data_IF_265021518986
#
_entry.id   IF_265021518986
#
_cell.length_a   1.000
_cell.length_b   1.000
_cell.length_c   1.000
_cell.angle_alpha   90.00
_cell.angle_beta   90.00
_cell.angle_gamma   90.00
#
_symmetry.space_group_name_H-M   'P 1'
#
loop_
_entity.id
_entity.type
_entity.pdbx_description
1 polymer ?
#
# COMPACT_ATOMS: atom_id res chain seq x y z
N UNK A 1 -39.74 55.31 -14.24
CA UNK A 1 -39.13 54.32 -15.03
C UNK A 1 -37.42 53.56 -14.46
N UNK A 2 -36.58 54.44 -14.79
CA UNK A 2 -34.78 53.74 -14.08
C UNK A 2 -34.73 52.96 -12.94
N UNK A 3 -35.48 53.62 -11.90
CA UNK A 3 -35.29 52.29 -10.95
C UNK A 3 -35.93 50.67 -10.72
N UNK A 4 -36.70 51.24 -12.07
CA UNK A 4 -37.57 50.13 -12.38
C UNK A 4 -36.62 48.67 -13.47
N UNK A 5 -35.97 49.73 -14.44
CA UNK A 5 -35.08 49.39 -14.89
C UNK A 5 -33.48 48.53 -14.27
N UNK A 6 -33.10 49.20 -13.51
CA UNK A 6 -32.16 49.01 -12.75
C UNK A 6 -32.64 47.59 -11.98
N UNK A 7 -33.53 47.26 -11.20
CA UNK A 7 -34.10 46.44 -10.55
C UNK A 7 -34.09 44.94 -11.69
N UNK A 8 -34.75 45.17 -12.42
CA UNK A 8 -34.86 44.15 -13.80
C UNK A 8 -33.54 43.59 -14.54
N UNK A 9 -32.29 44.69 -14.23
CA UNK A 9 -31.14 44.67 -14.89
C UNK A 9 -30.43 43.64 -14.13
N UNK A 10 -30.54 43.86 -12.88
CA UNK A 10 -29.78 43.28 -11.92
C UNK A 10 -30.05 41.82 -11.56
N UNK A 11 -31.38 41.59 -11.72
CA UNK A 11 -32.00 40.39 -11.36
C UNK A 11 -31.88 39.44 -12.91
N UNK A 12 -31.76 40.06 -14.24
CA UNK A 12 -31.16 39.50 -15.63
C UNK A 12 -29.48 39.03 -15.00
N UNK A 13 -28.62 40.08 -14.22
CA UNK A 13 -27.27 39.70 -14.49
C UNK A 13 -27.15 38.15 -13.25
N UNK A 14 -27.69 38.45 -12.13
CA UNK A 14 -27.77 37.44 -11.33
C UNK A 14 -28.30 36.25 -11.42
N UNK A 15 -29.67 35.86 -12.16
CA UNK A 15 -30.02 34.65 -13.65
C UNK A 15 -28.80 34.35 -14.19
N UNK A 16 -28.45 34.85 -15.32
CA UNK A 16 -27.18 34.65 -15.83
C UNK A 16 -25.92 33.90 -14.67
N UNK A 17 -25.11 34.78 -14.08
CA UNK A 17 -24.56 34.00 -13.02
C UNK A 17 -24.92 32.34 -12.13
N UNK A 18 -26.29 32.72 -12.29
CA UNK A 18 -27.10 31.38 -11.93
C UNK A 18 -27.20 30.31 -12.48
N UNK A 19 -26.85 30.53 -14.16
CA UNK A 19 -27.32 29.62 -14.99
C UNK A 19 -25.63 29.19 -15.13
N UNK A 20 -24.78 30.35 -15.52
CA UNK A 20 -23.37 29.84 -15.45
C UNK A 20 -22.92 28.43 -14.15
N UNK A 21 -23.54 28.53 -12.82
CA UNK A 21 -22.92 27.88 -12.11
C UNK A 21 -24.08 26.58 -12.18
N UNK A 22 -24.73 26.54 -12.41
CA UNK A 22 -25.73 25.45 -13.03
C UNK A 22 -25.46 24.57 -13.97
N UNK A 23 -24.71 25.17 -14.73
CA UNK A 23 -24.07 24.98 -16.19
C UNK A 23 -22.93 24.15 -15.60
N UNK A 24 -22.11 24.77 -14.48
CA UNK A 24 -20.66 24.13 -14.50
C UNK A 24 -21.02 23.02 -13.66
N UNK A 25 -22.09 22.96 -12.66
CA UNK A 25 -22.42 21.79 -11.81
C UNK A 25 -23.17 20.65 -12.49
N UNK A 26 -23.75 20.86 -13.74
CA UNK A 26 -23.93 19.91 -14.59
C UNK A 26 -23.22 19.18 -15.51
N UNK A 27 -22.36 20.14 -15.57
CA UNK A 27 -20.83 19.64 -16.65
C UNK A 27 -20.37 18.44 -15.73
N UNK A 28 -20.05 18.72 -14.42
CA UNK A 28 -19.17 18.28 -13.27
C UNK A 28 -19.35 17.14 -12.60
N UNK A 29 -21.16 16.51 -13.01
CA UNK A 29 -21.67 15.30 -12.39
C UNK A 29 -20.78 13.96 -12.66
N UNK A 30 -20.25 13.61 -13.68
CA UNK A 30 -19.56 12.39 -13.67
C UNK A 30 -17.63 12.84 -13.11
N UNK A 31 -17.17 14.05 -12.36
CA UNK A 31 -16.16 14.27 -11.92
C UNK A 31 -16.15 13.83 -10.54
N UNK A 32 -15.01 13.12 -10.19
CA UNK A 32 -14.94 12.77 -9.29
C UNK A 32 -14.23 13.32 -8.01
N UNK A 33 -14.58 13.50 -7.15
CA UNK A 33 -14.64 14.66 -5.87
C UNK A 33 -14.92 15.62 -5.87
N UNK A 34 -15.82 16.28 -7.06
CA UNK A 34 -16.16 17.24 -7.26
C UNK A 34 -17.47 17.62 -6.01
N UNK A 35 -17.74 18.83 -6.07
CA UNK A 35 -18.77 20.09 -4.81
C UNK A 35 -19.23 21.02 -5.43
N UNK A 36 -20.42 20.36 -5.68
CA UNK A 36 -21.59 21.66 -6.51
C UNK A 36 -21.27 22.97 -5.74
N UNK A 37 -21.53 23.89 -6.24
CA UNK A 37 -21.62 25.32 -6.24
C UNK A 37 -23.20 26.11 -5.83
N UNK A 38 -23.48 26.79 -5.03
CA UNK A 38 -24.99 27.21 -4.76
C UNK A 38 -24.66 28.57 -4.89
N UNK A 39 -25.24 29.36 -5.55
CA UNK A 39 -25.71 30.92 -5.84
C UNK A 39 -26.67 31.22 -4.54
N UNK A 40 -26.15 31.91 -3.49
CA UNK A 40 -27.08 33.30 -2.57
C UNK A 40 -27.30 34.16 -3.07
N UNK A 41 -28.25 35.00 -3.01
CA UNK A 41 -29.02 36.58 -3.29
C UNK A 41 -29.57 36.90 -2.30
N UNK A 42 -29.24 38.45 -2.30
CA UNK A 42 -29.56 38.98 -1.02
C UNK A 42 -29.83 40.29 -1.71
N UNK A 43 -30.87 41.02 -0.90
CA UNK A 43 -31.59 42.31 -1.45
C UNK A 43 -30.37 43.55 -1.73
N UNK A 44 -30.57 43.99 -2.76
CA UNK A 44 -29.78 45.16 -2.56
C UNK A 44 -30.50 46.63 -1.99
N UNK A 45 -29.82 47.68 -1.71
CA UNK A 45 -29.89 48.65 -1.15
C UNK A 45 -31.77 49.10 -0.77
N UNK A 46 -32.54 49.60 0.15
CA UNK A 46 -33.72 50.06 0.19
C UNK A 46 -33.72 51.50 -0.22
N UNK A 47 -34.18 52.08 -0.68
CA UNK A 47 -34.37 53.51 -0.62
C UNK A 47 -35.86 54.32 0.17
N UNK A 48 -35.50 54.78 1.52
CA UNK A 48 -36.50 54.86 2.16
C UNK A 48 -37.18 56.77 1.16
N UNK A 49 -38.20 56.50 1.48
CA UNK A 49 -39.48 57.32 0.31
C UNK A 49 -40.17 58.61 1.70
N UNK A 50 -40.65 57.43 2.29
CA UNK A 50 -40.90 58.74 3.82
C UNK A 50 -40.43 57.37 5.23
N UNK A 51 -39.95 58.35 6.21
CA UNK A 51 -39.42 57.32 7.51
C UNK A 51 -40.83 57.42 8.44
N UNK A 52 -40.49 55.87 8.89
CA UNK A 52 -41.35 55.50 9.92
C UNK A 52 -41.73 56.89 11.07
N UNK A 53 -42.77 56.99 11.53
CA UNK A 53 -43.37 57.84 12.87
C UNK A 53 -43.98 57.56 14.09
N UNK A 54 -43.34 57.70 14.96
CA UNK A 54 -43.92 56.93 16.28
C UNK A 54 -45.45 57.51 16.47
N UNK A 55 -46.10 56.59 16.95
CA UNK A 55 -47.68 57.30 17.49
C UNK A 55 -47.46 58.84 18.86
N UNK A 56 -48.39 59.23 18.20
CA UNK A 56 -48.83 60.59 19.39
C UNK A 56 -50.23 60.36 20.08
N UNK A 57 -50.74 61.04 21.18
CA UNK A 57 -52.01 61.05 21.62
C UNK A 57 -53.28 61.17 20.62
N UNK A 58 -52.72 61.97 19.90
CA UNK A 58 -53.65 62.27 18.45
C UNK A 58 -53.27 61.60 17.81
N UNK A 59 -52.74 60.87 17.11
CA UNK A 59 -52.58 59.89 15.73
C UNK A 59 -51.62 58.69 15.88
N UNK A 60 -52.00 57.61 15.58
CA UNK A 60 -51.43 56.92 15.31
C UNK A 60 -49.84 56.41 14.45
N UNK A 61 -48.79 55.98 14.86
CA UNK A 61 -47.91 55.74 14.36
C UNK A 61 -47.80 55.49 12.58
N UNK A 62 -46.68 55.74 12.15
CA UNK A 62 -46.52 55.38 10.31
C UNK A 62 -45.81 54.46 9.48
N UNK A 63 -45.74 53.58 9.37
CA UNK A 63 -44.44 52.39 8.71
C UNK A 63 -43.78 53.39 7.56
N UNK A 64 -42.43 53.21 7.96
CA UNK A 64 -41.58 53.61 7.04
C UNK A 64 -41.71 53.11 5.04
N UNK A 65 -42.08 54.06 4.16
CA UNK A 65 -42.24 53.49 2.92
C UNK A 65 -40.88 53.49 2.05
N UNK A 66 -40.76 52.08 1.76
CA UNK A 66 -39.26 52.09 1.10
C UNK A 66 -39.59 51.27 -0.38
N UNK A 67 -38.10 51.18 -0.88
CA UNK A 67 -38.60 50.57 -2.48
C UNK A 67 -37.22 49.88 -2.54
N UNK A 68 -37.11 48.67 -2.93
CA UNK A 68 -35.31 48.07 -3.00
C UNK A 68 -35.33 48.45 -4.43
N UNK A 69 -34.03 48.46 -4.57
CA UNK A 69 -32.80 48.77 -5.64
C UNK A 69 -32.49 47.51 -6.43
N UNK A 70 -33.58 46.52 -6.08
CA UNK A 70 -33.73 45.04 -7.12
C UNK A 70 -32.37 44.09 -6.14
N UNK A 71 -32.04 43.04 -6.80
CA UNK A 71 -31.02 42.14 -5.69
C UNK A 71 -29.23 42.29 -6.31
N UNK A 72 -28.96 41.57 -5.64
CA UNK A 72 -27.62 41.48 -5.45
C UNK A 72 -26.76 39.78 -5.18
N UNK A 73 -26.06 39.27 -5.96
CA UNK A 73 -25.13 37.63 -5.45
C UNK A 73 -24.87 38.16 -4.21
N UNK A 74 -25.13 37.13 -2.99
CA UNK A 74 -24.58 37.23 -1.65
C UNK A 74 -23.45 36.73 -1.68
N UNK A 75 -23.37 35.42 -2.45
CA UNK A 75 -22.55 34.53 -2.18
C UNK A 75 -22.80 33.26 -3.20
N UNK A 76 -21.34 32.26 -3.77
CA UNK A 76 -21.22 31.58 -4.33
C UNK A 76 -20.36 30.61 -3.56
N UNK A 77 -21.64 29.70 -3.41
CA UNK A 77 -21.15 28.50 -1.80
C UNK A 77 -20.54 27.52 -1.96
N UNK A 78 -19.75 26.37 -2.10
CA UNK A 78 -19.53 25.00 -2.03
C UNK A 78 -20.22 24.35 -1.34
N UNK A 79 -21.01 23.44 -1.79
CA UNK A 79 -21.91 22.24 -1.09
C UNK A 79 -20.99 20.99 -0.20
N UNK A 80 -20.35 21.54 0.75
CA UNK A 80 -18.54 19.97 0.83
C UNK A 80 -19.25 19.08 1.39
N UNK A 81 -20.82 18.16 0.87
CA UNK A 81 -21.28 17.33 1.08
C UNK A 81 -20.49 16.12 0.61
N UNK A 82 -20.51 14.78 1.45
CA UNK A 82 -20.36 13.93 0.63
C UNK A 82 -21.19 13.21 -0.48
N UNK A 83 -20.32 12.63 -1.71
CA UNK A 83 -21.12 12.19 -2.89
C UNK A 83 -21.25 10.84 -2.69
N UNK A 84 -22.16 10.43 -4.10
CA UNK A 84 -22.01 8.60 -4.11
C UNK A 84 -20.39 7.71 -4.04
N UNK A 85 -20.55 6.76 -3.72
CA UNK A 85 -19.30 5.49 -3.37
C UNK A 85 -19.49 5.08 -5.03
N UNK A 86 -18.53 4.90 -5.69
CA UNK A 86 -18.28 3.88 -7.06
C UNK A 86 -16.67 3.05 -6.86
N UNK A 87 -17.49 2.10 -6.54
CA UNK A 87 -16.46 0.47 -6.17
C UNK A 87 -15.66 0.71 -7.94
N UNK A 88 -14.29 0.65 -8.06
CA UNK A 88 -13.85 0.47 -9.16
C UNK A 88 -12.56 -0.59 -9.45
N UNK A 89 -11.93 -1.66 -7.88
CA UNK A 89 -11.67 -2.31 -8.13
C UNK A 89 -9.79 -1.99 -8.14
N UNK A 90 -9.74 -0.99 -8.59
CA UNK A 90 -8.05 -0.77 -8.49
C UNK A 90 -7.55 -0.48 -6.69
N UNK A 91 -6.66 -0.89 -6.64
CA UNK A 91 -6.22 -0.71 -5.10
C UNK A 91 -5.04 1.05 -4.63
N UNK A 92 -5.24 1.23 -5.43
CA UNK A 92 -4.66 3.14 -5.58
C UNK A 92 -6.20 3.70 -5.51
N UNK A 93 -7.19 3.31 -5.41
CA UNK A 93 -8.34 3.99 -5.62
C UNK A 93 -9.00 4.41 -4.39
N UNK A 94 -9.50 5.79 -3.58
CA UNK A 94 -9.46 6.00 -2.37
C UNK A 94 -10.70 6.82 -2.43
N UNK A 95 -11.83 6.64 -1.86
CA UNK A 95 -12.62 7.79 -0.79
C UNK A 95 -12.69 8.03 0.04
N UNK A 96 -13.01 9.41 0.39
CA UNK A 96 -12.91 9.64 2.02
C UNK A 96 -14.22 9.97 2.60
N UNK A 97 -14.56 9.03 3.89
CA UNK A 97 -15.96 8.92 4.50
C UNK A 97 -16.10 9.83 5.44
N UNK A 98 -17.09 10.58 5.73
CA UNK A 98 -16.94 11.78 6.44
C UNK A 98 -16.05 13.12 6.03
N UNK A 99 -15.79 14.05 7.19
CA UNK A 99 -15.05 15.20 7.05
C UNK A 99 -13.71 14.94 6.53
N UNK A 100 -12.96 15.43 5.92
CA UNK A 100 -11.73 15.32 5.16
C UNK A 100 -11.59 15.94 3.94
N UNK A 101 -10.08 15.76 3.64
CA UNK A 101 -9.43 15.71 2.48
C UNK A 101 -7.90 15.06 2.34
N UNK A 102 -8.08 15.00 1.27
CA UNK A 102 -6.45 14.33 0.91
C UNK A 102 -5.12 15.26 1.12
N UNK A 103 -3.98 15.03 1.28
CA UNK A 103 -2.78 16.08 1.04
C UNK A 103 -2.18 15.48 0.40
N UNK A 104 -2.07 16.81 -0.93
CA UNK A 104 -1.23 16.54 -1.94
C UNK A 104 -0.03 17.65 -2.00
N UNK A 105 1.27 17.25 -2.39
CA UNK A 105 2.77 18.23 -2.83
C UNK A 105 2.49 18.47 -3.90
N UNK A 106 1.96 19.85 -4.87
CA UNK A 106 2.42 20.04 -6.36
C UNK A 106 2.97 21.53 -6.39
N UNK A 107 4.31 21.12 -6.42
CA UNK A 107 5.67 21.73 -6.99
C UNK A 107 5.97 22.47 -5.34
N UNK A 108 6.11 21.86 -4.22
CA UNK A 108 6.71 22.10 -2.98
C UNK A 108 5.31 22.77 -2.48
N UNK A 109 3.91 23.11 -2.91
CA UNK A 109 3.09 23.57 -1.89
C UNK A 109 1.90 22.47 -1.54
N UNK A 110 1.10 22.63 -0.25
CA UNK A 110 0.47 21.84 0.21
C UNK A 110 -1.09 21.88 -0.80
N UNK A 111 -1.58 20.98 -1.38
CA UNK A 111 -3.11 20.98 -1.90
C UNK A 111 -3.55 20.27 -1.36
N UNK A 112 -4.98 20.31 -1.72
CA UNK A 112 -6.03 19.39 -0.76
C UNK A 112 -7.12 18.68 -1.99
N UNK A 113 -7.47 17.77 -1.83
CA UNK A 113 -8.26 17.17 -2.69
C UNK A 113 -9.76 16.52 -1.80
N UNK A 114 -10.29 16.42 -2.94
CA UNK A 114 -11.54 15.08 -2.54
C UNK A 114 -11.95 13.86 -4.04
N UNK A 115 -10.77 14.23 -4.64
CA UNK A 115 -10.82 13.56 -6.17
C UNK A 115 -9.61 12.15 -5.33
N UNK A 116 -10.29 10.63 -5.33
CA UNK A 116 -9.08 9.71 -5.02
C UNK A 116 -8.55 8.67 -5.90
N UNK A 117 -8.42 9.31 -7.54
CA UNK A 117 -7.86 8.27 -8.50
C UNK A 117 -6.35 8.51 -8.38
N UNK A 118 -5.81 7.73 -7.54
CA UNK A 118 -4.62 8.40 -7.60
C UNK A 118 -3.61 6.96 -8.19
N UNK A 119 -2.52 7.23 -9.16
CA UNK A 119 -1.94 5.86 -9.75
C UNK A 119 -0.44 5.83 -9.19
N UNK A 120 0.44 5.21 -9.69
CA UNK A 120 2.24 4.97 -8.88
C UNK A 120 3.18 5.66 -10.38
N UNK A 121 3.83 6.19 -10.18
CA UNK A 121 5.13 6.85 -10.95
C UNK A 121 6.02 6.12 -11.04
N UNK A 122 7.09 6.09 -12.05
CA UNK A 122 8.20 5.10 -12.33
C UNK A 122 9.05 4.80 -11.02
N UNK A 123 9.38 6.40 -10.33
CA UNK A 123 9.60 5.75 -8.30
C UNK A 123 8.72 4.84 -7.51
N UNK A 124 7.65 4.29 -7.86
CA UNK A 124 6.78 4.32 -6.78
C UNK A 124 6.13 5.58 -5.85
N UNK A 125 6.40 6.28 -6.22
CA UNK A 125 5.40 7.68 -5.85
C UNK A 125 4.20 7.50 -6.09
N UNK A 126 2.78 7.87 -4.55
CA UNK A 126 2.02 8.01 -5.25
C UNK A 126 1.41 8.99 -5.81
N UNK A 127 0.53 9.56 -6.69
CA UNK A 127 0.59 10.63 -7.44
C UNK A 127 -1.08 10.46 -7.99
N UNK A 128 -1.58 11.87 -7.67
CA UNK A 128 -2.68 12.31 -9.05
C UNK A 128 -2.20 12.02 -10.50
N UNK A 129 -2.42 11.16 -11.48
CA UNK A 129 -2.10 11.27 -13.18
C UNK A 129 -2.53 12.61 -13.89
N UNK A 130 -3.36 13.07 -13.41
CA UNK A 130 -4.50 14.22 -14.54
C UNK A 130 -2.75 15.36 -13.88
N UNK A 131 -2.50 15.84 -12.83
CA UNK A 131 -1.31 16.87 -12.77
C UNK A 131 0.04 16.73 -12.27
N UNK A 132 0.21 15.48 -11.55
CA UNK A 132 1.68 14.92 -11.13
C UNK A 132 1.77 14.93 -9.39
N UNK A 133 0.74 15.87 -9.08
CA UNK A 133 0.84 16.10 -7.44
C UNK A 133 0.55 15.27 -6.68
N UNK A 134 1.93 15.17 -5.86
CA UNK A 134 1.99 13.64 -5.18
C UNK A 134 1.13 13.51 -3.85
N UNK A 135 0.93 12.53 -3.68
CA UNK A 135 0.02 12.29 -2.04
C UNK A 135 1.00 12.02 -1.14
N UNK A 136 1.01 13.02 -0.19
CA UNK A 136 1.33 13.15 1.02
C UNK A 136 0.80 12.21 2.39
N UNK A 137 2.01 11.86 3.33
CA UNK A 137 1.21 10.97 4.58
C UNK A 137 3.06 10.83 5.48
N UNK A 138 2.51 10.22 5.98
CA UNK A 138 3.58 9.44 7.63
C UNK A 138 4.19 8.17 6.83
N UNK A 139 5.42 7.79 6.10
CA UNK A 139 6.15 6.84 6.14
C UNK A 139 6.18 5.99 7.63
N UNK A 140 6.19 4.97 7.80
CA UNK A 140 6.51 4.29 8.87
C UNK A 140 8.12 4.33 8.79
N UNK A 141 8.81 3.58 10.12
CA UNK A 141 10.30 3.56 9.72
C UNK A 141 9.76 1.71 8.88
N UNK A 142 11.33 1.25 8.58
CA UNK A 142 10.87 -0.15 7.61
C UNK A 142 11.00 -1.27 8.72
N UNK A 143 11.00 -0.90 10.05
CA UNK A 143 10.22 -1.78 11.08
C UNK A 143 9.40 -1.45 11.81
N UNK A 144 8.46 -2.39 12.36
CA UNK A 144 7.11 -2.07 12.60
C UNK A 144 6.65 -1.72 13.86
N UNK A 145 8.20 -1.64 14.44
CA UNK A 145 8.58 -1.01 15.86
C UNK A 145 8.72 0.24 16.25
N UNK A 146 8.34 1.18 15.12
CA UNK A 146 9.03 2.58 14.89
C UNK A 146 7.87 3.05 15.33
N UNK A 147 7.03 3.83 16.15
CA UNK A 147 5.76 4.33 15.75
C UNK A 147 5.53 5.65 14.82
N UNK A 148 4.65 5.77 14.51
CA UNK A 148 4.56 7.05 12.95
C UNK A 148 5.16 8.60 13.79
N UNK A 149 5.86 8.66 12.99
CA UNK A 149 6.94 10.20 13.36
C UNK A 149 5.92 11.23 12.77
N UNK A 150 4.94 11.83 13.82
CA UNK A 150 3.85 12.82 13.65
C UNK A 150 4.39 14.17 13.34
N UNK A 151 5.37 14.20 12.64
CA UNK A 151 5.97 15.09 12.14
C UNK A 151 5.46 16.18 10.57
N UNK A 152 5.97 16.86 10.09
CA UNK A 152 6.09 17.24 8.77
C UNK A 152 5.41 15.60 7.90
N UNK A 153 4.09 15.71 6.87
CA UNK A 153 3.78 15.04 6.15
C UNK A 153 4.87 15.02 5.14
N UNK A 154 5.16 13.69 4.33
CA UNK A 154 6.16 13.53 3.49
C UNK A 154 5.54 12.90 2.17
N UNK A 155 6.26 12.63 0.92
CA UNK A 155 5.91 11.74 -0.39
C UNK A 155 5.53 10.47 -0.26
N UNK A 156 4.41 9.68 -0.28
CA UNK A 156 4.51 8.57 0.19
C UNK A 156 4.95 7.89 -1.23
N UNK A 157 6.30 6.66 -1.02
CA UNK A 157 7.10 5.76 -1.90
C UNK A 157 6.40 4.83 -1.50
N UNK A 158 6.41 3.49 -2.90
CA UNK A 158 6.73 2.28 -2.33
C UNK A 158 6.19 1.62 -3.93
N UNK A 159 7.11 0.84 -4.41
CA UNK A 159 6.51 0.12 -5.81
C UNK A 159 6.18 -1.38 -5.27
N UNK A 160 6.10 -2.29 -6.27
CA UNK A 160 5.60 -3.80 -6.53
C UNK A 160 7.64 -4.19 -6.78
N UNK A 161 7.88 -5.37 -5.89
CA UNK A 161 9.35 -5.18 -6.13
C UNK A 161 10.30 -4.70 -5.32
N UNK A 162 10.29 -3.74 -4.24
CA UNK A 162 10.82 -3.24 -3.77
C UNK A 162 11.10 -4.43 -2.31
N UNK A 163 12.57 -4.54 -2.27
CA UNK A 163 12.68 -5.05 -0.75
C UNK A 163 12.30 -4.80 0.63
N UNK A 164 11.58 -5.56 1.50
CA UNK A 164 11.66 -5.16 2.72
C UNK A 164 12.96 -4.47 3.36
N UNK A 165 13.18 -3.56 4.00
CA UNK A 165 14.31 -2.95 4.14
C UNK A 165 15.07 -3.77 5.47
N UNK A 166 14.70 -4.45 6.45
CA UNK A 166 15.09 -5.60 7.40
C UNK A 166 16.08 -6.85 6.45
N UNK A 167 15.62 -7.15 5.60
CA UNK A 167 16.07 -7.61 4.87
C UNK A 167 17.71 -7.47 3.88
N UNK A 168 17.87 -5.52 4.38
CA UNK A 168 18.81 -5.62 3.25
C UNK A 168 20.18 -5.42 4.09
N UNK A 169 20.23 -6.89 4.82
CA UNK A 169 21.42 -7.50 4.68
C UNK A 169 21.90 -9.04 4.67
N UNK A 170 20.73 -9.56 3.98
CA UNK A 170 20.24 -10.61 3.53
C UNK A 170 20.93 -10.57 1.94
N UNK A 171 21.72 -11.61 1.65
CA UNK A 171 22.53 -11.38 0.03
C UNK A 171 22.12 -12.21 -1.16
N UNK A 172 21.40 -11.16 -1.94
CA UNK A 172 21.07 -11.67 -3.34
C UNK A 172 22.03 -12.62 -4.13
N UNK A 173 22.15 -13.96 -4.17
CA UNK A 173 23.11 -15.04 -4.89
C UNK A 173 22.31 -14.58 -6.26
N UNK A 174 22.81 -13.56 -7.09
CA UNK A 174 22.27 -13.54 -8.21
C UNK A 174 23.23 -13.50 -9.61
N UNK A 175 24.26 -14.86 -9.50
CA UNK A 175 24.72 -15.51 -9.95
C UNK A 175 25.31 -17.07 -10.30
N UNK A 176 25.12 -18.04 -10.87
CA UNK A 176 25.66 -18.87 -10.99
C UNK A 176 26.87 -18.98 -10.83
N UNK A 177 27.92 -20.28 -9.69
CA UNK A 177 29.26 -20.10 -9.48
C UNK A 177 29.52 -21.62 -9.90
N UNK A 178 30.20 -22.11 -11.03
CA UNK A 178 31.46 -23.38 -10.91
C UNK A 178 32.25 -23.79 -10.57
N UNK A 179 32.46 -24.40 -10.46
CA UNK A 179 34.77 -25.19 -10.72
C UNK A 179 35.64 -24.28 -10.60
N UNK A 180 36.29 -24.55 -10.27
CA UNK A 180 37.50 -25.72 -10.53
C UNK A 180 38.74 -26.49 -9.16
N UNK A 181 38.94 -27.21 -10.17
CA UNK A 181 39.79 -28.15 -9.82
C UNK A 181 41.02 -27.40 -8.73
N UNK A 182 41.91 -28.34 -7.65
CA UNK A 182 43.15 -28.18 -7.07
C UNK A 182 43.60 -29.34 -6.70
N UNK A 183 43.65 -30.66 -7.35
CA UNK A 183 44.54 -31.98 -7.54
C UNK A 183 44.84 -32.22 -6.27
N UNK A 184 45.19 -33.99 -6.64
CA UNK A 184 45.78 -34.75 -5.66
C UNK A 184 45.15 -35.44 -4.48
N UNK A 185 44.22 -36.37 -4.25
CA UNK A 185 44.63 -37.92 -4.10
C UNK A 185 44.14 -38.05 -2.95
N UNK A 186 42.87 -38.49 -2.41
CA UNK A 186 42.80 -39.59 -1.56
C UNK A 186 43.42 -40.96 -1.32
N UNK A 187 43.96 -41.87 -0.19
CA UNK A 187 43.99 -43.26 -0.19
C UNK A 187 43.76 -43.62 1.15
N UNK A 188 42.52 -44.48 0.58
CA UNK A 188 41.59 -45.22 1.89
C UNK A 188 42.23 -46.38 2.95
N UNK A 189 42.79 -46.11 3.76
CA UNK A 189 42.93 -47.53 4.70
C UNK A 189 41.97 -46.89 6.20
N UNK A 190 41.19 -47.47 6.43
CA UNK A 190 40.46 -48.62 7.19
C UNK A 190 40.10 -47.66 8.64
N UNK A 191 38.83 -47.93 9.28
CA UNK A 191 38.56 -47.80 10.74
C UNK A 191 38.41 -46.56 11.51
N UNK A 192 37.00 -46.13 11.04
CA UNK A 192 35.52 -46.43 12.32
C UNK A 192 34.59 -45.87 11.38
N UNK A 193 33.64 -46.32 12.03
CA UNK A 193 31.87 -45.58 12.41
C UNK A 193 30.73 -45.38 10.91
N UNK A 194 29.97 -46.42 11.03
CA UNK A 194 28.74 -46.03 9.65
C UNK A 194 27.94 -44.75 11.00
N UNK A 195 26.73 -44.65 10.76
CA UNK A 195 25.59 -44.89 9.36
C UNK A 195 25.10 -43.68 8.18
N UNK A 196 24.69 -44.61 7.04
CA UNK A 196 23.54 -43.62 6.39
C UNK A 196 22.98 -42.56 6.52
N UNK A 197 22.54 -41.38 6.12
CA UNK A 197 21.75 -41.25 4.75
C UNK A 197 20.45 -40.74 5.48
N UNK A 198 19.51 -39.99 4.50
CA UNK A 198 18.53 -40.52 3.98
C UNK A 198 18.42 -39.93 2.16
N UNK A 199 18.23 -40.99 1.21
CA UNK A 199 17.26 -40.61 -0.07
C UNK A 199 15.77 -41.59 0.16
N UNK A 200 14.68 -40.72 -0.55
CA UNK A 200 13.46 -41.08 -0.13
C UNK A 200 13.27 -42.07 -1.50
N UNK A 201 13.13 -43.15 -1.48
CA UNK A 201 12.78 -44.14 -2.73
C UNK A 201 11.18 -44.16 -2.17
N UNK A 202 10.40 -44.52 -3.72
CA UNK A 202 9.00 -44.71 -3.97
C UNK A 202 9.20 -45.36 -5.08
N UNK A 203 8.14 -46.37 -5.54
CA UNK A 203 8.14 -47.32 -6.53
C UNK A 203 8.13 -46.83 -7.58
N UNK A 204 8.87 -45.96 -8.57
CA UNK A 204 8.81 -45.79 -9.85
C UNK A 204 10.08 -45.01 -10.56
N UNK A 205 11.24 -45.49 -9.27
CA UNK A 205 12.59 -44.74 -9.96
C UNK A 205 13.21 -43.72 -9.44
N UNK A 206 14.29 -43.06 -9.74
CA UNK A 206 15.23 -42.64 -9.25
C UNK A 206 15.57 -41.20 -9.95
N UNK A 207 14.22 -40.32 -10.16
CA UNK A 207 14.29 -39.09 -11.67
C UNK A 207 15.30 -37.94 -10.63
N UNK A 208 16.18 -37.32 -11.31
CA UNK A 208 16.81 -36.06 -11.15
C UNK A 208 18.21 -36.52 -10.42
N UNK A 209 18.75 -37.67 -10.47
CA UNK A 209 19.78 -38.15 -9.93
C UNK A 209 20.80 -38.50 -11.00
N UNK A 210 21.79 -37.33 -11.04
CA UNK A 210 22.98 -37.55 -12.69
C UNK A 210 23.96 -39.00 -11.87
N UNK A 211 24.28 -39.52 -10.97
CA UNK A 211 24.64 -40.61 -10.44
C UNK A 211 24.10 -41.33 -9.65
N UNK A 212 23.97 -42.91 -10.35
CA UNK A 212 23.72 -44.30 -9.35
C UNK A 212 24.66 -44.99 -9.62
N UNK A 213 24.95 -45.67 -8.25
CA UNK A 213 26.12 -46.54 -8.37
C UNK A 213 24.89 -47.97 -7.39
N UNK A 214 25.65 -49.02 -7.86
CA UNK A 214 24.85 -50.62 -7.79
C UNK A 214 26.07 -51.24 -7.16
N UNK A 215 25.97 -51.72 -5.65
CA UNK A 215 27.34 -52.90 -5.56
C UNK A 215 27.49 -53.38 -6.25
N UNK A 216 28.94 -54.26 -6.84
CA UNK A 216 29.08 -55.08 -8.04
C UNK A 216 28.74 -55.26 -9.15
N UNK A 217 28.76 -53.90 -9.53
CA UNK A 217 28.00 -53.55 -10.72
C UNK A 217 27.99 -52.41 -11.54
N UNK A 218 29.02 -52.86 -12.90
CA UNK A 218 29.59 -51.45 -13.51
C UNK A 218 28.19 -50.80 -14.17
N UNK A 219 28.44 -49.46 -13.96
CA UNK A 219 27.37 -48.37 -15.11
C UNK A 219 28.05 -48.59 -16.44
N UNK A 220 27.01 -48.73 -17.69
CA UNK A 220 27.60 -48.74 -18.87
C UNK A 220 26.60 -47.79 -19.56
N UNK A 221 27.21 -46.46 -20.95
CA UNK A 221 26.65 -45.68 -21.23
C UNK A 221 24.70 -46.61 -22.08
N UNK A 222 23.82 -45.15 -21.76
CA UNK A 222 22.27 -45.81 -22.31
C UNK A 222 22.70 -46.42 -24.25
N UNK A 223 23.49 -46.10 -24.80
CA UNK A 223 24.04 -46.56 -26.18
C UNK A 223 24.28 -47.88 -26.36
N UNK A 224 24.86 -48.19 -25.17
CA UNK A 224 25.17 -49.80 -25.15
C UNK A 224 24.59 -50.94 -24.62
N UNK A 225 24.65 -52.37 -25.43
CA UNK A 225 23.55 -53.06 -24.72
C UNK A 225 24.55 -53.67 -23.16
N UNK A 226 24.19 -53.88 -22.07
CA UNK A 226 24.68 -54.12 -20.85
C UNK A 226 24.95 -55.68 -21.32
N UNK A 227 26.28 -56.23 -20.64
CA UNK A 227 26.78 -57.67 -20.53
C UNK A 227 26.66 -58.01 -18.88
N UNK A 228 26.98 -59.23 -18.82
CA UNK A 228 27.22 -59.65 -17.54
C UNK A 228 27.48 -59.08 -16.43
N UNK A 229 27.08 -58.65 -15.06
CA UNK A 229 28.14 -57.47 -14.11
C UNK A 229 28.14 -55.96 -14.35
N UNK A 230 27.22 -55.49 -15.90
CA UNK A 230 26.68 -54.17 -15.72
C UNK A 230 25.27 -54.36 -16.14
N UNK A 231 25.27 -52.50 -16.02
CA UNK A 231 23.52 -51.79 -16.09
C UNK A 231 24.03 -50.61 -16.46
N UNK A 232 22.95 -50.33 -17.23
CA UNK A 232 22.30 -49.01 -17.26
C UNK A 232 21.25 -48.45 -16.80
N UNK A 233 21.53 -47.16 -16.79
CA UNK A 233 20.66 -46.09 -16.12
C UNK A 233 20.18 -44.82 -16.84
N UNK A 234 18.83 -44.50 -17.39
CA UNK A 234 18.44 -43.22 -17.84
C UNK A 234 17.89 -42.67 -16.75
N UNK A 235 18.47 -41.32 -16.54
CA UNK A 235 18.00 -40.25 -15.87
C UNK A 235 16.58 -39.19 -15.77
N UNK A 236 16.42 -39.45 -17.38
CA UNK A 236 15.09 -38.60 -17.33
C UNK A 236 13.80 -39.78 -17.06
N UNK A 237 13.87 -40.61 -17.40
CA UNK A 237 12.69 -41.77 -17.06
C UNK A 237 12.84 -42.26 -15.66
N UNK A 238 14.12 -42.36 -15.10
CA UNK A 238 14.68 -43.32 -13.92
C UNK A 238 14.68 -45.05 -13.81
N UNK A 239 14.58 -44.71 -15.58
CA UNK A 239 14.57 -46.81 -15.41
C UNK A 239 15.95 -47.23 -15.79
N UNK A 240 16.39 -48.39 -14.97
CA UNK A 240 17.49 -48.61 -15.30
C UNK A 240 17.21 -50.44 -15.98
N UNK A 241 18.28 -50.71 -16.49
CA UNK A 241 18.38 -52.18 -17.57
C UNK A 241 19.27 -52.95 -16.98
N UNK A 242 19.46 -54.26 -17.36
CA UNK A 242 20.13 -55.24 -17.12
C UNK A 242 20.31 -56.38 -18.39
N UNK A 243 21.77 -56.44 -17.92
CA UNK A 243 22.30 -58.08 -19.33
C UNK A 243 21.57 -59.30 -19.03
N UNK A 244 20.72 -59.39 -20.53
CA UNK A 244 20.28 -60.25 -20.49
C UNK A 244 20.63 -61.60 -19.89
N UNK A 245 20.18 -62.90 -19.01
CA UNK A 245 20.18 -63.80 -18.43
C UNK A 245 20.89 -63.61 -16.92
N UNK A 246 20.76 -61.71 -16.48
CA UNK A 246 21.03 -61.60 -15.41
C UNK A 246 19.52 -62.15 -14.18
N UNK A 247 20.75 -63.42 -13.38
CA UNK A 247 19.57 -63.45 -12.06
C UNK A 247 20.02 -62.77 -10.68
N UNK A 248 19.03 -62.54 -10.33
CA UNK A 248 18.91 -61.81 -8.93
C UNK A 248 19.36 -62.64 -7.93
N UNK A 249 20.54 -62.54 -7.17
CA UNK A 249 20.80 -62.73 -5.76
C UNK A 249 20.03 -63.30 -5.61
N UNK A 250 19.73 -64.71 -4.65
CA UNK A 250 18.51 -65.19 -3.33
C UNK A 250 18.75 -65.45 -2.24
N UNK A 251 19.94 -64.50 -2.01
CA UNK A 251 19.94 -64.06 -0.66
C UNK A 251 19.63 -62.39 -0.04
N UNK A 252 19.48 -61.60 0.52
CA UNK A 252 18.91 -60.73 0.74
C UNK A 252 19.95 -59.14 1.17
N UNK A 253 21.06 -59.63 0.82
CA UNK A 253 22.35 -58.97 0.91
C UNK A 253 23.48 -58.05 0.33
N UNK A 254 23.37 -58.24 -1.28
CA UNK A 254 24.25 -58.62 -2.14
C UNK A 254 24.11 -56.96 -3.10
N UNK A 255 22.75 -55.96 -3.03
CA UNK A 255 22.75 -55.00 -3.64
C UNK A 255 22.43 -53.93 -3.17
N UNK A 256 22.88 -53.05 -2.89
CA UNK A 256 22.56 -51.55 -2.48
C UNK A 256 22.43 -50.67 -3.71
N UNK A 257 21.85 -49.38 -3.10
CA UNK A 257 22.01 -48.18 -4.41
C UNK A 257 22.18 -47.12 -3.73
N UNK A 258 22.84 -46.26 -3.98
CA UNK A 258 22.97 -44.75 -3.17
C UNK A 258 23.42 -43.44 -4.09
N UNK A 259 23.32 -41.87 -3.84
CA UNK A 259 23.26 -40.82 -4.36
C UNK A 259 24.15 -39.89 -3.55
N UNK A 260 24.29 -38.65 -4.25
CA UNK A 260 25.09 -38.21 -3.42
C UNK A 260 25.00 -36.66 -4.08
N UNK A 261 24.39 -35.93 -3.01
CA UNK A 261 24.28 -34.50 -3.44
C UNK A 261 25.00 -33.68 -2.80
N UNK A 262 25.47 -32.11 -3.30
CA UNK A 262 25.85 -30.83 -3.10
C UNK A 262 25.33 -29.80 -2.93
N UNK A 263 25.29 -28.46 -2.51
CA UNK A 263 26.10 -27.89 -1.14
C UNK A 263 25.50 -26.58 -1.02
N UNK A 264 26.05 -25.63 -0.39
CA UNK A 264 27.36 -25.29 0.11
C UNK A 264 27.18 -24.13 1.46
N UNK A 265 27.97 -24.46 2.48
CA UNK A 265 27.95 -23.27 3.41
C UNK A 265 29.36 -23.50 4.17
N UNK A 266 29.69 -22.51 5.03
CA UNK A 266 31.21 -22.96 5.50
C UNK A 266 30.93 -23.07 7.24
N UNK A 267 31.92 -23.89 7.70
CA UNK A 267 32.23 -24.33 9.32
C UNK A 267 32.68 -22.79 9.85
N UNK A 268 31.68 -22.67 11.12
CA UNK A 268 31.65 -21.96 11.83
C UNK A 268 32.26 -22.45 13.38
N UNK A 269 33.62 -22.35 13.64
CA UNK A 269 34.40 -23.01 14.91
C UNK A 269 33.64 -22.21 15.95
N UNK A 270 33.57 -23.64 17.09
CA UNK A 270 33.27 -23.42 18.24
C UNK A 270 34.34 -23.20 19.12
N UNK A 271 34.02 -22.89 19.92
CA UNK A 271 35.04 -22.21 20.79
C UNK A 271 34.71 -22.31 22.18
N UNK A 272 35.24 -23.53 23.20
CA UNK A 272 34.53 -24.10 24.24
C UNK A 272 33.31 -24.63 24.14
N UNK A 273 32.21 -24.32 25.14
CA UNK A 273 30.56 -24.64 24.81
C UNK A 273 30.12 -23.38 24.30
N UNK A 274 30.45 -22.39 23.80
CA UNK A 274 30.55 -21.02 23.07
C UNK A 274 30.53 -20.69 21.91
N UNK A 275 29.76 -20.59 20.91
CA UNK A 275 30.26 -20.26 19.36
C UNK A 275 29.05 -18.49 19.23
N UNK A 276 30.07 -18.17 18.27
CA UNK A 276 29.30 -16.69 18.41
C UNK A 276 28.88 -15.94 16.41
N UNK A 277 27.62 -16.09 16.61
CA UNK A 277 27.28 -16.13 15.25
C UNK A 277 26.99 -14.52 14.90
N UNK A 278 27.01 -14.27 13.72
CA UNK A 278 26.63 -12.57 13.27
C UNK A 278 25.13 -12.83 13.16
N UNK A 279 24.06 -14.23 12.98
CA UNK A 279 23.05 -14.16 12.58
C UNK A 279 22.38 -14.86 13.76
N UNK A 280 21.24 -14.85 13.99
CA UNK A 280 20.34 -15.19 15.20
C UNK A 280 19.77 -16.85 14.82
N UNK A 281 19.98 -18.04 15.11
CA UNK A 281 19.40 -19.24 14.80
C UNK A 281 17.84 -19.19 15.16
N UNK A 282 17.09 -19.85 14.18
CA UNK A 282 15.17 -19.25 14.30
C UNK A 282 14.99 -20.10 15.03
N UNK A 283 13.72 -19.07 16.33
CA UNK A 283 13.08 -19.67 16.95
C UNK A 283 12.40 -21.41 16.82
N UNK A 284 13.42 -21.97 18.11
CA UNK A 284 12.78 -23.56 17.93
C UNK A 284 13.42 -24.79 16.89
N UNK A 285 14.47 -24.05 15.97
CA UNK A 285 14.63 -24.89 14.62
C UNK A 285 16.34 -25.71 15.35
N UNK A 286 16.23 -26.98 15.31
CA UNK A 286 17.67 -27.38 15.63
C UNK A 286 18.96 -27.05 15.63
N UNK A 287 19.70 -26.90 15.97
CA UNK A 287 20.89 -26.93 16.17
C UNK A 287 21.74 -28.01 15.48
N UNK A 288 22.72 -28.26 14.61
CA UNK A 288 23.13 -29.70 14.64
C UNK A 288 24.90 -29.26 14.36
N UNK A 289 25.55 -30.49 15.54
CA UNK A 289 26.66 -29.58 16.12
C UNK A 289 27.43 -31.03 14.81
N UNK A 290 28.50 -31.18 14.07
CA UNK A 290 29.06 -32.33 13.46
C UNK A 290 30.19 -32.76 14.52
N UNK A 291 29.96 -33.51 15.69
CA UNK A 291 31.11 -33.90 16.33
C UNK A 291 31.53 -35.08 15.97
N UNK A 292 32.08 -35.19 14.51
CA UNK A 292 33.36 -36.53 14.11
C UNK A 292 31.88 -37.26 12.86
N UNK A 293 31.11 -38.20 13.48
CA UNK A 293 30.70 -39.16 12.66
C UNK A 293 28.98 -39.42 13.19
N UNK A 294 28.53 -38.56 14.39
CA UNK A 294 27.12 -38.80 14.62
C UNK A 294 26.56 -37.02 14.89
N UNK A 295 26.06 -36.70 14.07
CA UNK A 295 25.50 -35.30 14.30
C UNK A 295 24.34 -35.05 15.57
N UNK A 296 25.27 -34.36 16.45
CA UNK A 296 24.38 -33.76 17.65
C UNK A 296 23.49 -33.08 17.30
N UNK A 297 22.21 -33.25 17.67
CA UNK A 297 20.99 -32.51 17.28
C UNK A 297 21.02 -31.67 19.10
N UNK A 298 20.34 -30.33 19.03
CA UNK A 298 20.19 -29.42 20.08
C UNK A 298 19.48 -28.84 19.90
N UNK A 299 18.31 -28.79 20.68
CA UNK A 299 16.92 -27.76 21.24
C UNK A 299 16.96 -26.89 21.82
N UNK A 300 16.38 -25.46 21.52
CA UNK A 300 16.48 -24.22 22.34
C UNK A 300 15.98 -24.67 23.87
N UNK A 301 16.66 -24.15 24.73
CA UNK A 301 16.28 -24.42 26.19
C UNK A 301 15.12 -23.40 26.40
N UNK A 302 14.17 -23.47 26.91
CA UNK A 302 13.19 -22.82 28.72
C UNK A 302 14.07 -22.44 29.40
N UNK A 303 15.72 -22.35 29.39
CA UNK A 303 15.97 -21.80 30.47
C UNK A 303 17.35 -21.02 30.56
N UNK A 304 17.75 -20.03 31.25
CA UNK A 304 18.64 -19.19 30.82
C UNK A 304 20.28 -20.44 31.03
N UNK A 305 20.16 -21.84 31.50
CA UNK A 305 21.15 -22.29 31.96
C UNK A 305 20.77 -23.72 30.85
N UNK A 306 21.43 -23.85 29.70
CA UNK A 306 21.13 -25.46 28.81
C UNK A 306 21.37 -26.69 29.18
N UNK A 307 20.03 -27.44 29.37
CA UNK A 307 20.42 -28.80 29.96
C UNK A 307 21.05 -29.51 28.77
N UNK A 308 21.70 -30.91 29.33
CA UNK A 308 22.22 -32.00 28.03
C UNK A 308 21.03 -32.04 26.52
N UNK A 309 21.73 -31.62 25.78
CA UNK A 309 20.99 -31.62 24.66
C UNK A 309 20.49 -30.81 24.45
N UNK A 310 20.95 -29.33 24.64
CA UNK A 310 20.02 -27.87 24.70
C UNK A 310 20.94 -27.19 24.17
N UNK A 311 20.50 -26.06 23.29
CA UNK A 311 21.29 -24.45 23.60
C UNK A 311 20.28 -23.53 23.95
N UNK A 312 21.28 -22.33 24.82
CA UNK A 312 20.65 -20.86 24.64
C UNK A 312 21.08 -20.09 23.41
N UNK A 313 20.11 -18.86 23.49
CA UNK A 313 21.38 -17.78 22.58
C UNK A 313 20.83 -16.47 23.20
N UNK A 314 21.92 -15.56 23.53
CA UNK A 314 21.80 -14.42 24.05
C UNK A 314 22.64 -13.35 23.03
N UNK A 315 21.80 -11.99 22.88
CA UNK A 315 22.32 -10.86 22.23
C UNK A 315 23.48 -10.46 23.23
N UNK A 316 24.69 -10.23 22.52
CA UNK A 316 25.87 -9.95 23.33
C UNK A 316 26.95 -8.55 22.12
N UNK A 317 26.93 -7.65 22.98
CA UNK A 317 27.77 -6.46 22.10
C UNK A 317 27.18 -6.45 19.96
N UNK A 318 25.80 -6.44 19.76
CA UNK A 318 25.77 -6.68 18.71
C UNK A 318 25.87 -7.75 17.61
N UNK A 319 26.26 -8.78 18.35
CA UNK A 319 26.09 -10.69 17.49
C UNK A 319 25.33 -11.36 18.78
N UNK A 320 25.05 -12.56 18.18
CA UNK A 320 24.69 -13.59 18.86
C UNK A 320 25.18 -14.80 19.84
N UNK A 321 25.86 -14.99 20.80
CA UNK A 321 26.28 -15.99 21.47
C UNK A 321 25.39 -17.21 21.96
N UNK A 322 25.68 -18.08 21.19
CA UNK A 322 25.12 -19.62 21.45
C UNK A 322 25.81 -20.17 22.21
N UNK A 323 25.21 -20.54 23.17
CA UNK A 323 25.89 -21.28 24.26
C UNK A 323 24.97 -22.90 24.34
N UNK A 324 25.48 -24.00 24.74
CA UNK A 324 25.28 -25.12 24.30
C UNK A 324 25.70 -26.03 25.83
N UNK A 325 24.64 -26.78 26.40
CA UNK A 325 24.33 -27.34 27.06
C UNK A 325 25.87 -29.32 27.18
N UNK A 326 26.63 -29.04 28.41
CA UNK A 326 27.37 -30.34 28.36
C UNK A 326 26.91 -31.77 27.94
N UNK A 327 27.52 -32.47 27.37
CA UNK A 327 26.89 -33.53 26.77
C UNK A 327 27.42 -34.61 27.78
N UNK A 328 27.28 -34.93 28.61
CA UNK A 328 27.54 -36.11 29.87
C UNK A 328 27.18 -35.75 30.87
N UNK A 329 26.69 -37.31 31.66
CA UNK A 329 25.96 -37.35 32.94
C UNK A 329 26.52 -36.99 34.33
N UNK A 330 27.37 -36.22 34.00
CA UNK A 330 28.35 -35.89 35.59
C UNK A 330 28.86 -34.20 35.42
N UNK A 331 28.43 -33.31 34.19
CA UNK A 331 28.02 -32.00 34.40
C UNK A 331 29.11 -31.40 34.07
N UNK A 332 29.96 -31.82 33.85
CA UNK A 332 31.54 -31.09 33.30
C UNK A 332 31.64 -30.63 31.97
N UNK A 333 32.21 -29.27 32.06
CA UNK A 333 32.08 -28.88 30.57
C UNK A 333 33.17 -29.14 29.82
N UNK A 334 33.15 -29.78 28.19
CA UNK A 334 34.23 -30.38 27.48
C UNK A 334 34.21 -29.56 26.21
N UNK A 335 35.27 -28.99 25.75
CA UNK A 335 35.54 -28.01 24.93
C UNK A 335 35.82 -29.13 23.61
N UNK A 336 34.60 -28.49 22.88
CA UNK A 336 34.27 -28.58 21.33
C UNK A 336 35.18 -28.25 20.59
N UNK A 337 35.45 -28.92 19.52
CA UNK A 337 36.56 -28.07 18.08
C UNK A 337 35.69 -28.74 17.18
N UNK A 338 33.88 -28.63 17.47
CA UNK A 338 33.34 -28.84 15.77
C UNK A 338 32.83 -27.76 15.18
N UNK A 339 32.53 -27.71 13.68
CA UNK A 339 31.54 -26.94 13.05
C UNK A 339 29.82 -26.96 13.20
N UNK A 340 29.46 -25.40 13.51
CA UNK A 340 28.30 -25.34 13.52
C UNK A 340 27.54 -25.82 11.62
N UNK A 341 26.32 -26.39 11.65
CA UNK A 341 25.54 -26.09 10.37
C UNK A 341 24.07 -26.19 10.69
N UNK A 342 24.18 -24.75 9.92
CA UNK A 342 22.50 -24.87 9.06
C UNK A 342 21.88 -24.53 7.89
N UNK A 343 20.76 -24.04 7.59
CA UNK A 343 20.45 -23.45 6.47
C UNK A 343 20.21 -22.12 6.12
N UNK A 344 20.77 -21.54 5.22
CA UNK A 344 20.73 -20.22 5.10
C UNK A 344 19.85 -19.97 4.09
N UNK A 345 19.34 -20.27 3.18
CA UNK A 345 18.85 -20.35 2.04
C UNK A 345 17.36 -19.01 1.74
N UNK A 346 17.79 -17.98 2.16
CA UNK A 346 17.30 -16.21 2.57
C UNK A 346 17.29 -15.71 1.15
N UNK A 347 15.87 -16.43 0.11
CA UNK A 347 15.69 -14.92 -0.38
C UNK A 347 15.31 -13.92 0.43
N UNK A 348 15.42 -12.43 0.23
CA UNK A 348 14.76 -11.24 0.62
C UNK A 348 13.45 -11.26 0.27
N UNK A 349 12.55 -11.22 1.24
CA UNK A 349 10.98 -10.82 0.80
C UNK A 349 11.17 -9.44 -0.05
N UNK A 350 10.37 -9.66 -1.26
CA UNK A 350 9.91 -8.49 -2.09
C UNK A 350 8.55 -8.22 -1.67
N UNK A 351 7.91 -6.95 -2.04
CA UNK A 351 6.31 -6.50 -2.35
C UNK A 351 6.20 -6.75 -3.41
N UNK A 352 4.89 -7.52 -2.96
CA UNK A 352 3.86 -8.95 -4.03
C UNK A 352 2.59 -8.03 -3.90
N UNK A 353 2.07 -7.87 -3.13
CA UNK A 353 0.66 -7.02 -3.51
C UNK A 353 0.91 -5.72 -2.30
N UNK A 354 0.03 -5.05 -2.24
CA UNK A 354 -0.52 -3.97 -0.84
C UNK A 354 -1.91 -3.98 -0.81
N UNK A 355 -2.32 -3.68 0.03
CA UNK A 355 -3.67 -2.84 0.62
C UNK A 355 -3.74 -1.85 1.67
N UNK A 356 -4.82 -1.12 1.40
CA UNK A 356 -5.30 0.21 2.24
C UNK A 356 -6.16 -0.42 2.98
N UNK A 357 -5.98 0.04 4.68
CA UNK A 357 -6.83 -0.03 5.57
C UNK A 357 -7.76 1.37 5.93
N UNK A 358 -8.61 1.07 6.15
CA UNK A 358 -9.49 2.25 6.76
C UNK A 358 -9.10 3.73 7.27
N UNK A 359 -7.99 3.01 8.39
CA UNK A 359 -7.66 4.04 8.94
C UNK A 359 -5.95 4.76 7.69
N UNK A 360 -6.21 4.52 6.81
CA UNK A 360 -5.23 5.31 5.24
C UNK A 360 -3.93 4.34 5.93
N UNK A 361 -3.67 3.65 6.83
CA UNK A 361 -2.47 2.44 6.89
C UNK A 361 -2.46 1.72 4.91
N UNK A 362 -1.07 1.97 4.78
CA UNK A 362 -0.69 1.18 3.49
C UNK A 362 0.19 -0.16 4.32
N UNK A 363 -0.54 -1.33 3.67
CA UNK A 363 0.46 -2.75 4.37
C UNK A 363 0.62 -3.39 3.25
N UNK A 364 1.81 -3.58 3.07
CA UNK A 364 2.53 -4.53 1.93
C UNK A 364 2.95 -6.05 2.44
N UNK A 365 2.07 -7.04 1.58
CA UNK A 365 3.23 -8.22 1.56
C UNK A 365 4.39 -8.40 1.00
N UNK A 366 4.79 -9.09 1.59
CA UNK A 366 6.73 -9.27 1.05
C UNK A 366 6.50 -10.74 1.18
N UNK A 367 6.85 -11.02 0.12
CA UNK A 367 7.43 -13.10 -0.18
C UNK A 367 8.68 -12.80 -0.71
N UNK A 368 9.04 -14.12 -0.29
CA UNK A 368 10.74 -14.67 -0.86
C UNK A 368 10.76 -15.69 -1.80
N UNK A 369 8.78 -15.74 -2.02
CA UNK A 369 8.75 -17.42 -2.77
C UNK A 369 8.50 -19.05 -1.83
N UNK A 370 8.63 -18.70 -0.70
CA UNK A 370 8.38 -19.79 0.42
C UNK A 370 7.27 -19.32 1.83
N UNK A 371 8.22 -17.77 2.25
CA UNK A 371 7.11 -17.50 3.32
C UNK A 371 6.79 -15.74 2.57
N UNK A 372 5.52 -15.85 3.68
CA UNK A 372 5.37 -14.14 3.10
C UNK A 372 4.58 -13.62 4.52
N UNK A 373 5.62 -12.27 4.58
CA UNK A 373 5.38 -11.21 6.09
C UNK A 373 4.51 -9.93 5.34
N UNK A 374 3.72 -9.67 6.32
CA UNK A 374 3.06 -8.73 6.08
C UNK A 374 3.47 -7.12 7.09
N UNK A 375 4.02 -6.12 6.71
CA UNK A 375 4.58 -4.81 7.14
C UNK A 375 3.97 -3.90 6.61
N UNK A 376 3.60 -2.49 7.62
CA UNK A 376 3.16 -1.42 7.66
C UNK A 376 4.26 -0.39 6.89
N UNK A 377 3.92 0.17 5.69
CA UNK A 377 4.77 1.27 5.04
C UNK A 377 4.60 2.36 5.07
N UNK A 378 3.39 2.80 5.50
CA UNK A 378 2.91 4.51 5.10
C UNK A 378 1.75 4.50 5.64
N UNK A 379 1.26 5.66 6.13
CA UNK A 379 -0.24 6.04 6.68
C UNK A 379 -0.73 7.56 5.51
N UNK A 380 -1.88 7.29 5.45
CA UNK A 380 -2.53 8.84 4.44
C UNK A 380 -2.64 9.83 5.37
N UNK A 381 -1.91 10.87 4.95
CA UNK A 381 -2.21 12.11 5.59
C UNK A 381 -3.98 12.71 5.00
N UNK A 382 -4.52 12.73 6.00
CA UNK A 382 -6.08 13.46 5.97
C UNK A 382 -6.11 14.92 6.18
N UNK A 383 -6.53 15.73 5.77
CA UNK A 383 -6.53 17.44 6.50
C UNK A 383 -8.22 17.67 7.09
N UNK A 384 -8.36 17.80 8.08
CA UNK A 384 -9.66 18.86 8.53
C UNK A 384 -9.50 20.07 8.58
N UNK A 385 -10.43 20.73 8.56
CA UNK A 385 -10.97 22.12 8.30
C UNK A 385 -11.68 22.60 8.74
N UNK A 386 -11.75 23.94 9.09
CA UNK A 386 -12.90 24.40 10.67
C UNK A 386 -13.95 24.94 9.60
N UNK A 387 -13.42 25.23 8.58
CA UNK A 387 -14.32 25.32 7.65
C UNK A 387 -14.13 25.16 5.80
N UNK A 388 -14.16 23.84 6.02
CA UNK A 388 -14.47 23.48 4.39
C UNK A 388 -15.27 24.33 3.21
N UNK A 389 -15.89 25.08 3.44
CA UNK A 389 -16.53 25.93 2.32
C UNK A 389 -15.85 27.40 2.12
N UNK A 390 -14.85 27.44 3.28
CA UNK A 390 -13.68 28.43 3.12
C UNK A 390 -12.59 28.55 2.03
N UNK A 391 -12.11 27.24 1.54
CA UNK A 391 -11.30 26.94 1.42
C UNK A 391 -11.33 27.21 -0.52
N UNK A 392 -9.95 28.01 -1.24
CA UNK A 392 -10.38 28.16 -2.36
C UNK A 392 -9.82 27.20 -3.50
N UNK A 393 -10.80 27.02 -4.28
CA UNK A 393 -10.65 26.31 -5.67
C UNK A 393 -9.47 26.87 -6.83
N UNK A 394 -8.06 25.85 -7.01
CA UNK A 394 -6.99 26.43 -7.74
C UNK A 394 -6.94 25.51 -9.22
N UNK A 395 -8.20 25.09 -9.55
CA UNK A 395 -7.88 24.00 -10.93
C UNK A 395 -7.65 22.65 -10.19
N UNK A 396 -8.14 21.58 -11.07
CA UNK A 396 -7.76 20.46 -11.17
C UNK A 396 -8.39 19.34 -10.00
N UNK A 397 -9.74 19.80 -9.36
CA UNK A 397 -10.52 19.45 -8.04
C UNK A 397 -9.05 19.50 -6.86
N UNK A 398 -8.31 20.85 -6.92
CA UNK A 398 -7.65 21.09 -5.94
C UNK A 398 -7.99 22.17 -5.40
N UNK A 399 -7.45 22.37 -3.76
CA UNK A 399 -8.12 23.72 -2.80
C UNK A 399 -7.02 24.02 -2.10
N UNK A 400 -7.08 25.13 -1.85
CA UNK A 400 -5.90 25.75 -1.11
C UNK A 400 -6.78 26.46 0.40
N UNK A 401 -6.12 26.59 1.25
CA UNK A 401 -6.45 27.26 2.15
C UNK A 401 -6.73 28.67 2.50
N UNK A 402 -7.34 29.23 2.74
CA UNK A 402 -7.86 30.61 3.09
C UNK A 402 -7.91 30.98 4.31
N UNK A 403 -8.04 32.54 4.90
CA UNK A 403 -8.12 33.10 5.92
C UNK A 403 -9.44 32.82 6.36
N UNK A 404 -10.50 32.45 5.63
CA UNK A 404 -11.81 32.12 6.05
C UNK A 404 -11.86 30.34 6.02
N UNK A 405 -10.85 29.51 5.46
CA UNK A 405 -10.81 28.14 5.49
C UNK A 405 -10.12 27.69 7.32
N UNK A 406 -9.40 28.51 8.02
CA UNK A 406 -8.57 28.29 9.17
C UNK A 406 -7.33 27.26 8.19
N UNK A 407 -6.81 27.16 9.58
CA UNK A 407 -5.23 25.75 9.25
C UNK A 407 -5.98 24.77 9.16
N UNK A 408 -4.98 23.78 7.90
CA UNK A 408 -4.97 22.38 8.18
C UNK A 408 -4.94 21.97 8.98
N UNK A 409 -5.56 21.08 9.75
CA UNK A 409 -5.61 19.84 11.08
C UNK A 409 -5.16 18.92 9.77
N UNK A 410 -4.27 18.32 9.65
CA UNK A 410 -3.24 16.91 9.02
C UNK A 410 -3.05 15.92 10.26
N UNK A 411 -3.38 14.76 9.63
CA UNK A 411 -3.41 13.95 10.83
C UNK A 411 -3.69 12.50 10.06
N UNK A 412 -3.88 11.13 10.89
CA UNK A 412 -4.58 10.10 10.20
C UNK A 412 -6.00 10.37 9.91
N UNK A 413 -6.32 9.09 9.11
CA UNK A 413 -7.66 9.06 8.65
C UNK A 413 -8.29 8.46 10.00
N UNK A 414 -9.62 8.47 10.40
CA UNK A 414 -10.04 8.27 11.52
C UNK A 414 -10.02 8.54 12.48
N UNK A 415 -9.21 9.34 13.18
CA UNK A 415 -8.74 10.52 14.00
C UNK A 415 -9.26 11.58 14.29
N UNK A 416 -9.45 12.15 15.50
CA UNK A 416 -9.62 13.71 15.47
C UNK A 416 -10.60 14.25 14.82
N UNK A 417 -12.03 13.05 14.29
CA UNK A 417 -13.15 13.25 13.34
C UNK A 417 -12.77 13.97 12.07
N UNK A 418 -11.14 13.77 11.64
CA UNK A 418 -11.08 13.31 10.32
C UNK A 418 -11.45 12.02 9.51
N UNK A 419 -12.17 11.90 8.67
CA UNK A 419 -12.21 11.67 7.39
C UNK A 419 -11.52 9.78 7.71
N UNK A 420 -12.54 8.66 7.66
CA UNK A 420 -11.80 7.42 7.30
C UNK A 420 -11.56 7.12 5.53
N UNK A 421 -10.58 5.92 5.21
CA UNK A 421 -10.86 5.95 4.07
C UNK A 421 -11.34 4.28 3.71
N UNK A 422 -11.80 4.69 2.32
CA UNK A 422 -12.45 3.15 1.70
C UNK A 422 -11.90 3.26 0.40
N UNK A 423 -11.16 2.04 0.31
CA UNK A 423 -9.98 1.51 -0.84
C UNK A 423 -10.92 1.33 -1.66
N UNK A 424 -10.14 0.71 -3.09
CA UNK A 424 -10.79 0.50 -4.54
C UNK A 424 -12.12 0.90 -4.36
N UNK A 425 -12.12 2.50 -4.29
CA UNK A 425 -13.47 3.32 -4.51
C UNK A 425 -13.09 4.96 -4.27
N UNK A 426 -14.04 5.36 -4.99
CA UNK A 426 -13.94 6.26 -5.92
C UNK A 426 -14.98 7.98 -4.98
N UNK A 427 -14.96 8.60 -4.84
CA UNK A 427 -16.13 8.99 -4.46
C UNK A 427 -16.41 10.35 -5.77
N UNK A 428 -17.86 10.15 -5.98
CA UNK A 428 -18.43 11.16 -7.44
C UNK A 428 -18.79 12.25 -6.89
N UNK A 429 -19.65 12.98 -7.67
CA UNK A 429 -19.87 14.42 -7.22
C UNK A 429 -21.52 14.46 -6.43
N UNK A 430 -21.30 15.51 -6.17
CA UNK A 430 -22.36 15.30 -5.16
C UNK A 430 -23.87 16.60 -5.99
N UNK A 431 -23.46 16.33 -7.47
CA UNK A 431 -24.26 16.46 -8.63
C UNK A 431 -25.95 15.75 -8.23
N UNK A 432 -26.94 16.25 -8.11
CA UNK A 432 -28.15 15.61 -8.85
C UNK A 432 -28.78 16.58 -9.85
N UNK A 433 -28.37 15.66 -10.99
CA UNK A 433 -28.75 16.25 -12.03
C UNK A 433 -30.46 16.71 -11.91
N UNK A 434 -31.73 16.09 -11.54
CA UNK A 434 -33.28 15.89 -11.04
C UNK A 434 -32.75 17.67 -10.61
N UNK A 435 -32.64 17.84 -9.65
CA UNK A 435 -32.46 19.03 -8.98
C UNK A 435 -31.66 20.12 -9.80
N UNK A 436 -30.80 19.94 -10.41
CA UNK A 436 -29.91 21.16 -11.03
C UNK A 436 -30.76 21.64 -12.42
N UNK A 437 -31.32 20.93 -13.62
CA UNK A 437 -32.22 20.78 -14.19
C UNK A 437 -33.14 22.09 -13.62
N UNK A 438 -33.97 21.01 -12.60
CA UNK A 438 -35.26 21.67 -12.21
C UNK A 438 -34.78 23.74 -11.86
N UNK A 439 -33.82 23.63 -11.12
CA UNK A 439 -33.16 24.99 -10.71
C UNK A 439 -32.82 25.78 -11.94
N UNK A 440 -32.20 25.03 -13.04
CA UNK A 440 -32.22 25.85 -14.40
C UNK A 440 -33.51 26.21 -14.87
N UNK A 441 -34.44 25.53 -15.22
CA UNK A 441 -35.71 25.84 -15.31
C UNK A 441 -36.30 27.18 -14.52
N UNK A 442 -36.03 27.07 -13.13
CA UNK A 442 -36.28 28.51 -12.59
C UNK A 442 -35.77 29.37 -12.62
N UNK A 443 -34.31 29.41 -13.06
CA UNK A 443 -33.52 30.95 -13.31
C UNK A 443 -33.32 30.63 -14.58
N UNK A 444 -34.23 30.21 -15.64
CA UNK A 444 -34.38 30.54 -16.78
C UNK A 444 -35.65 31.58 -17.36
N UNK A 445 -36.96 31.14 -16.60
CA UNK A 445 -38.33 31.79 -16.51
C UNK A 445 -37.79 33.26 -15.62
N UNK A 446 -37.26 33.27 -14.85
CA UNK A 446 -36.52 34.25 -13.73
C UNK A 446 -35.88 35.65 -15.00
N UNK A 447 -34.84 34.63 -15.50
CA UNK A 447 -34.37 35.86 -16.46
C UNK A 447 -35.70 36.40 -17.72
N UNK A 448 -36.23 35.53 -18.18
CA UNK A 448 -37.55 35.85 -19.31
C UNK A 448 -38.52 36.64 -18.33
N UNK A 449 -38.61 36.56 -16.86
CA UNK A 449 -39.51 37.78 -16.59
C UNK A 449 -39.05 38.44 -16.39
N UNK A 450 -37.67 38.87 -15.59
CA UNK A 450 -37.07 40.26 -15.77
C UNK A 450 -36.40 40.90 -17.34
N UNK A 451 -36.66 40.01 -18.48
CA UNK A 451 -36.44 40.74 -19.60
C UNK A 451 -37.72 41.28 -20.54
N UNK A 452 -38.93 40.60 -19.74
CA UNK A 452 -40.29 41.23 -20.00
C UNK A 452 -40.51 42.43 -19.15
N UNK A 453 -39.78 42.48 -18.10
CA UNK A 453 -40.32 43.97 -17.42
C UNK A 453 -39.27 45.57 -18.28
N UNK A 454 -38.51 44.69 -18.95
CA UNK A 454 -37.57 46.19 -20.05
C UNK A 454 -38.46 46.24 -20.86
N UNK A 455 -38.62 45.14 -21.52
CA UNK A 455 -39.69 45.32 -22.93
C UNK A 455 -41.13 46.34 -22.58
N UNK A 456 -41.54 46.28 -21.57
CA UNK A 456 -42.80 46.99 -20.90
C UNK A 456 -42.33 48.34 -20.61
N UNK A 457 -41.49 48.50 -20.12
CA UNK A 457 -40.61 49.86 -19.54
C UNK A 457 -40.59 50.57 -20.11
N UNK A 458 -40.08 49.76 -22.01
CA UNK A 458 -39.64 50.23 -23.38
C UNK A 458 -40.95 50.86 -23.83
N UNK A 459 -41.64 49.78 -23.96
CA UNK A 459 -43.19 50.51 -24.59
C UNK A 459 -43.69 51.69 -23.71
N UNK A 460 -43.78 51.51 -22.51
CA UNK A 460 -44.38 52.64 -21.87
C UNK A 460 -43.29 54.25 -21.87
N UNK A 461 -42.17 53.82 -22.50
CA UNK A 461 -41.03 55.29 -22.60
C UNK A 461 -41.57 55.70 -24.27
N UNK A 462 -42.05 54.79 -24.60
CA UNK A 462 -42.73 54.96 -26.55
C UNK A 462 -44.08 55.59 -26.37
N UNK A 463 -45.13 55.29 -25.34
CA UNK A 463 -46.17 56.01 -25.46
C UNK A 463 -46.12 57.01 -24.61
N UNK A 464 -45.25 57.50 -23.71
CA UNK A 464 -44.68 58.60 -23.25
C UNK A 464 -44.02 59.76 -24.01
N UNK A 465 -43.53 59.10 -25.45
CA UNK A 465 -42.69 59.87 -26.08
C UNK A 465 -44.07 60.36 -27.38
N UNK A 466 -44.84 59.56 -27.42
CA UNK A 466 -46.23 59.79 -28.52
C UNK A 466 -46.74 60.49 -27.74
N UNK A 467 -46.95 60.53 -27.02
CA UNK A 467 -48.06 61.67 -25.32
C UNK A 467 -47.64 63.29 -25.59
N UNK A 468 -46.36 63.30 -26.26
CA UNK A 468 -45.23 64.71 -25.79
C UNK A 468 -45.54 65.64 -27.43
N UNK A 469 -46.10 64.77 -28.36
CA UNK A 469 -45.89 64.97 -29.41
C UNK A 469 -47.62 65.77 -29.86
#
# INVERSE_FOLDING_TARGET
>A
MMRSLYSAISGLKNHQVKMDVIGNNIANVNTTGFKRSRVSFATALSQTMKGASAPSPTMGGTNATQVGLGAMIGSIDQIMTQGSSQTTGNPTDMMLQGTGFFVLNNNGQPVYTRAGGFGQDSAGTLVDPATGAKVQGYSWGADDTTPVVWGAASDIRFKIGDRLATDNGMPVTTTPVFLNDATTGFTPEDTTTTPVTPAKYVDAGLVGAANVKIDGMTIVPLTTTPSTGQFTFDPTSGTITFASGFIAPTTPSGLNMSYVPLANMGPVSISGNTATVDFPPLPGAPIYIDAGVTNKKYTLATSDKPGNGEYTVKAVSGKYQITIGANDASGTATTMTAPLCYDFTNKPHVLTEFSIGPSGVITGKYSNGVDTLSHNIAQIAVASFANAAGLQNVGGNFYTTTNNSGMASVGAAGEDGRASIVSNTIEMSNVDLSTEFTDMIVAQRGFQANSRVITVSDTLLEELINLKR
#
